data_IF_080215550364
#
_entry.id   IF_080215550364
#
_cell.length_a   1.000
_cell.length_b   1.000
_cell.length_c   1.000
_cell.angle_alpha   90.00
_cell.angle_beta   90.00
_cell.angle_gamma   90.00
#
_symmetry.space_group_name_H-M   'P 1'
#
loop_
_entity.id
_entity.type
_entity.pdbx_description
1 polymer ?
#
# COMPACT_ATOMS: atom_id res chain seq x y z
N UNK A 1 20.91 -1.41 -4.06
CA UNK A 1 20.94 -3.01 -3.78
C UNK A 1 20.15 -3.81 -4.77
N UNK A 2 20.46 -4.55 -6.39
CA UNK A 2 19.73 -5.19 -6.61
C UNK A 2 18.76 -6.05 -5.96
N UNK A 3 19.30 -6.71 -5.07
CA UNK A 3 18.55 -7.81 -4.12
C UNK A 3 17.02 -6.97 -3.41
N UNK A 4 17.43 -5.48 -2.97
CA UNK A 4 16.65 -5.00 -2.35
C UNK A 4 14.92 -4.88 -3.13
N UNK A 5 15.21 -4.34 -4.58
CA UNK A 5 14.64 -4.27 -5.25
C UNK A 5 13.42 -5.78 -5.55
N UNK A 6 13.91 -7.17 -6.13
CA UNK A 6 13.61 -8.11 -6.02
C UNK A 6 12.97 -8.45 -4.65
N UNK A 7 13.06 -8.14 -3.02
CA UNK A 7 12.48 -8.59 -2.44
C UNK A 7 11.30 -7.40 -2.06
N UNK A 8 11.38 -6.52 -2.26
CA UNK A 8 10.42 -5.20 -2.92
C UNK A 8 9.35 -5.99 -3.14
N UNK A 9 9.22 -6.72 -4.81
CA UNK A 9 8.49 -6.73 -5.48
C UNK A 9 7.76 -8.59 -5.03
N UNK A 10 8.92 -8.70 -4.54
CA UNK A 10 8.01 -10.58 -4.42
C UNK A 10 7.16 -10.40 -3.03
N UNK A 11 7.59 -9.08 -2.45
CA UNK A 11 6.78 -8.63 -1.26
C UNK A 11 5.47 -7.61 -1.45
N UNK A 12 5.07 -6.82 -2.84
CA UNK A 12 4.62 -6.59 -3.07
C UNK A 12 2.75 -7.92 -3.62
N UNK A 13 3.74 -8.32 -4.45
CA UNK A 13 2.57 -9.69 -4.35
C UNK A 13 2.53 -10.39 -3.16
N UNK A 14 3.00 -11.24 -2.14
CA UNK A 14 3.20 -11.84 -1.46
C UNK A 14 1.57 -10.64 -0.12
N UNK A 15 2.09 -9.86 -0.49
CA UNK A 15 0.82 -8.95 0.56
C UNK A 15 -0.30 -9.40 0.87
N UNK A 16 -1.02 -9.84 -1.03
CA UNK A 16 -1.89 -9.90 -1.86
C UNK A 16 -2.72 -11.32 -1.06
N UNK A 17 -1.68 -12.48 -0.52
CA UNK A 17 -2.11 -13.54 -0.08
C UNK A 17 -2.46 -13.31 1.51
N UNK A 18 -1.72 -12.58 1.85
CA UNK A 18 -2.18 -11.75 3.60
C UNK A 18 -3.69 -11.25 3.42
N UNK A 19 -4.44 -10.44 2.44
CA UNK A 19 -5.28 -9.43 2.61
C UNK A 19 -6.62 -10.20 3.14
N UNK A 20 -7.32 -11.43 2.54
CA UNK A 20 -8.01 -12.59 3.35
C UNK A 20 -8.41 -13.02 4.63
N UNK A 21 -6.65 -12.58 5.13
CA UNK A 21 -6.55 -13.18 6.99
C UNK A 21 -6.29 -11.95 7.50
N UNK A 22 -5.64 -10.70 6.89
CA UNK A 22 -6.11 -8.83 7.27
C UNK A 22 -7.64 -8.04 7.88
N UNK A 23 -8.80 -8.91 6.56
CA UNK A 23 -9.74 -8.38 6.10
C UNK A 23 -10.51 -9.44 7.41
N UNK A 24 -10.66 -9.46 8.27
CA UNK A 24 -11.80 -10.66 9.51
C UNK A 24 -12.67 -9.97 10.29
N UNK A 25 -13.01 -8.62 10.02
CA UNK A 25 -13.95 -7.70 10.14
C UNK A 25 -15.43 -8.13 9.58
N UNK A 26 -16.20 -7.90 10.50
CA UNK A 26 -17.88 -8.13 10.28
C UNK A 26 -18.03 -7.42 8.86
N UNK A 27 -18.95 -8.08 7.87
CA UNK A 27 -18.85 -7.62 6.32
C UNK A 27 -19.89 -6.79 6.34
N UNK A 28 -19.24 -5.38 6.78
CA UNK A 28 -20.10 -4.24 6.15
C UNK A 28 -19.41 -3.62 5.26
N UNK A 29 -20.17 -3.01 3.98
CA UNK A 29 -19.28 -2.49 2.82
C UNK A 29 -18.43 -0.94 3.32
N UNK A 30 -16.79 -0.92 2.79
CA UNK A 30 -16.19 0.31 2.94
C UNK A 30 -17.41 1.80 3.12
N UNK A 31 -18.26 1.77 2.58
CA UNK A 31 -19.63 2.83 2.78
C UNK A 31 -19.64 3.38 4.57
N UNK A 32 -19.72 2.30 5.50
CA UNK A 32 -19.92 2.57 6.72
C UNK A 32 -19.24 2.67 6.98
N UNK A 33 -17.81 2.96 6.62
CA UNK A 33 -16.19 3.12 7.56
C UNK A 33 -15.20 4.56 6.62
N UNK A 34 -16.46 5.25 7.07
CA UNK A 34 -15.58 6.82 5.98
C UNK A 34 -13.53 6.70 6.31
N UNK A 35 -13.33 6.40 7.52
CA UNK A 35 -11.60 5.89 7.51
C UNK A 35 -11.16 5.42 6.35
N UNK A 36 -11.76 4.02 6.26
CA UNK A 36 -11.09 2.83 5.69
C UNK A 36 -11.41 3.52 4.30
N UNK A 37 -12.30 4.34 3.45
CA UNK A 37 -12.51 5.10 2.56
C UNK A 37 -11.44 5.92 1.88
N UNK A 38 -11.26 6.97 2.59
CA UNK A 38 -10.05 7.60 2.41
C UNK A 38 -8.56 7.05 2.88
N UNK A 39 -8.40 5.84 3.26
CA UNK A 39 -7.21 5.03 3.01
C UNK A 39 -7.18 3.99 1.51
N UNK A 40 -8.30 4.01 1.39
CA UNK A 40 -8.49 3.35 -0.17
C UNK A 40 -7.84 4.18 -1.57
N UNK A 41 -8.60 5.48 -1.23
CA UNK A 41 -8.26 6.31 -2.13
C UNK A 41 -7.30 6.77 -2.05
N UNK A 42 -6.78 6.50 -0.85
CA UNK A 42 -4.78 7.07 -0.76
C UNK A 42 -4.06 5.83 -1.25
N UNK A 43 -4.36 4.74 -1.16
CA UNK A 43 -3.64 3.33 -1.50
C UNK A 43 -3.90 3.28 -3.46
N UNK A 44 -4.70 3.72 -4.24
CA UNK A 44 -5.24 3.95 -5.05
C UNK A 44 -4.14 5.07 -5.75
N UNK A 45 -4.22 6.44 -5.31
CA UNK A 45 -3.35 7.37 -5.47
C UNK A 45 -1.16 7.01 -5.47
N UNK A 46 -1.12 6.42 -4.03
CA UNK A 46 0.27 5.60 -4.21
C UNK A 46 1.02 4.60 -5.49
N UNK A 47 -0.44 3.83 -5.59
CA UNK A 47 0.12 2.58 -6.79
C UNK A 47 -0.14 3.54 -8.35
N UNK A 48 -0.46 4.56 -8.61
CA UNK A 48 -0.80 5.06 -10.04
C UNK A 48 0.88 5.57 -9.70
N UNK A 49 0.66 6.59 -8.61
CA UNK A 49 2.71 7.18 -8.53
C UNK A 49 3.51 6.67 -8.35
N UNK A 50 3.62 5.12 -7.90
CA UNK A 50 4.43 4.33 -8.21
C UNK A 50 4.62 3.42 -9.75
N UNK A 51 3.25 3.54 -10.25
CA UNK A 51 3.55 3.41 -11.59
C UNK A 51 4.02 4.16 -12.52
N UNK A 52 3.76 5.38 -12.47
CA UNK A 52 4.72 6.77 -12.82
C UNK A 52 6.29 6.85 -12.63
N UNK A 53 6.48 6.56 -11.64
CA UNK A 53 8.11 6.54 -11.33
C UNK A 53 8.77 5.16 -11.77
N UNK A 54 7.73 4.27 -11.81
CA UNK A 54 8.52 3.02 -12.39
C UNK A 54 8.99 3.12 -14.36
N UNK A 55 8.33 4.39 -14.84
CA UNK A 55 8.03 5.08 -16.11
C UNK A 55 9.62 5.68 -16.37
N UNK A 56 10.04 6.77 -15.19
CA UNK A 56 10.96 7.59 -14.92
C UNK A 56 12.38 7.01 -14.71
N UNK A 57 13.44 7.90 -15.55
CA UNK A 57 14.86 7.34 -14.96
C UNK A 57 15.48 7.21 -13.92
N UNK A 58 15.85 6.18 -13.83
CA UNK A 58 16.36 6.03 -11.89
C UNK A 58 17.66 7.00 -11.76
N UNK A 59 17.25 8.85 -11.72
CA UNK A 59 18.19 9.43 -11.67
C UNK A 59 17.60 9.96 -9.83
N UNK A 60 18.04 11.02 -9.28
CA UNK A 60 17.81 11.46 -8.65
C UNK A 60 17.29 13.28 -8.95
N UNK A 61 16.13 13.35 -8.16
CA UNK A 61 15.25 13.14 -7.18
C UNK A 61 14.59 12.22 -7.14
N UNK A 62 14.33 11.12 -8.72
CA UNK A 62 13.35 10.11 -8.99
C UNK A 62 13.16 8.90 -7.95
N UNK A 63 14.86 8.14 -7.43
CA UNK A 63 15.12 7.37 -6.82
C UNK A 63 14.79 7.73 -4.93
N UNK A 64 14.28 9.17 -4.58
CA UNK A 64 14.05 8.93 -3.42
C UNK A 64 12.84 9.19 -3.57
N UNK A 65 11.99 9.78 -4.51
CA UNK A 65 10.26 9.86 -4.10
C UNK A 65 10.03 8.76 -4.28
N UNK A 66 10.43 7.02 -5.35
CA UNK A 66 10.15 5.95 -4.95
C UNK A 66 10.61 5.75 -4.06
N UNK A 67 11.29 5.41 -3.13
CA UNK A 67 11.52 4.85 -1.90
C UNK A 67 10.46 5.85 -1.04
N UNK A 68 10.59 6.64 -0.82
CA UNK A 68 9.11 7.28 -0.09
C UNK A 68 7.86 6.72 -0.39
N UNK A 69 7.29 6.72 -1.36
CA UNK A 69 6.22 6.19 -2.14
C UNK A 69 6.43 4.33 -1.84
N UNK A 70 7.31 3.67 -1.96
CA UNK A 70 7.25 1.79 -1.63
C UNK A 70 6.76 2.03 -0.06
N UNK A 71 7.49 2.70 0.70
CA UNK A 71 7.27 3.15 2.59
C UNK A 71 5.87 3.01 2.72
N UNK A 72 5.46 4.43 1.94
CA UNK A 72 3.78 4.80 1.65
C UNK A 72 2.87 3.54 1.56
N UNK A 73 3.09 2.62 0.62
CA UNK A 73 2.56 1.22 -0.02
C UNK A 73 2.49 0.52 1.01
N UNK A 74 3.86 -0.01 1.71
CA UNK A 74 3.52 -1.04 2.98
C UNK A 74 2.91 -0.41 4.19
N UNK A 75 3.17 0.66 4.10
CA UNK A 75 2.41 1.51 5.45
C UNK A 75 0.79 1.39 5.80
N UNK A 76 0.27 1.19 4.53
CA UNK A 76 -0.90 1.06 4.10
C UNK A 76 -1.76 -0.37 5.08
N UNK A 77 -0.64 -1.38 4.28
CA UNK A 77 -1.07 -2.67 4.50
C UNK A 77 -1.30 -2.68 6.15
N UNK A 78 -0.43 -2.16 7.33
CA UNK A 78 -0.76 -2.28 8.01
C UNK A 78 -1.52 -1.17 9.00
N UNK A 79 -2.02 -0.16 8.42
CA UNK A 79 -2.84 0.57 8.81
C UNK A 79 -4.33 0.09 8.87
N UNK A 80 -4.63 -0.53 7.73
CA UNK A 80 -5.67 -0.99 7.30
C UNK A 80 -6.76 -1.91 8.36
N UNK A 81 -5.99 -2.69 8.74
CA UNK A 81 -6.59 -3.49 9.77
C UNK A 81 -6.69 -2.82 11.23
N UNK A 82 -5.53 -1.57 11.28
CA UNK A 82 -6.07 -0.96 12.74
C UNK A 82 -6.96 -0.27 12.92
N UNK A 83 -7.18 0.92 11.70
CA UNK A 83 -8.25 1.42 11.36
C UNK A 83 -9.86 0.61 11.69
N UNK A 84 -9.79 -0.11 10.92
CA UNK A 84 -11.06 -1.19 11.07
C UNK A 84 -11.39 -1.64 12.65
N UNK A 85 -9.82 -2.41 12.92
CA UNK A 85 -10.59 -2.79 14.76
C UNK A 85 -10.78 -1.56 15.68
N UNK A 86 -10.14 -0.21 15.35
CA UNK A 86 -10.25 1.00 15.96
C UNK A 86 -11.57 1.42 15.62
N UNK A 87 -12.67 1.43 15.09
CA UNK A 87 -13.69 1.62 14.50
C UNK A 87 -14.77 1.06 14.78
N UNK A 88 -14.65 -0.58 15.14
CA UNK A 88 -15.63 -1.56 15.40
C UNK A 88 -14.97 -1.68 17.41
#
# INVERSE_FOLDING_TARGET
>A
NKLGGVIALVMSIAILFFMPFLHMNQSQGLQFYPLNQILFWYMVITIILLTWIGARPVETPYILTGQILTILYFSYFILNPITSKLWD
#
